data_IF_933525226695
#
_entry.id   IF_933525226695
#
_cell.length_a   1.000
_cell.length_b   1.000
_cell.length_c   1.000
_cell.angle_alpha   90.00
_cell.angle_beta   90.00
_cell.angle_gamma   90.00
#
_symmetry.space_group_name_H-M   'P 1'
#
loop_
_entity.id
_entity.type
_entity.pdbx_description
1 polymer ?
#
# COMPACT_ATOMS: atom_id res chain seq x y z
N UNK A 1 37.79 -4.74 26.15
CA UNK A 1 36.62 -5.25 26.76
C UNK A 1 35.98 -3.98 27.03
N UNK A 2 35.17 -3.52 26.24
CA UNK A 2 34.24 -2.18 26.36
C UNK A 2 33.09 -2.09 25.43
N UNK A 3 32.29 -2.71 26.73
CA UNK A 3 30.92 -2.85 26.40
C UNK A 3 30.26 -2.06 25.20
N UNK A 4 30.15 -1.73 24.02
CA UNK A 4 28.54 -1.65 23.11
C UNK A 4 27.82 -2.73 23.62
N UNK A 5 27.20 -2.04 24.96
CA UNK A 5 25.45 -2.57 24.51
C UNK A 5 24.88 -2.30 23.19
N UNK A 6 24.59 -3.36 22.12
CA UNK A 6 23.22 -3.72 21.29
C UNK A 6 22.36 -2.75 21.21
N UNK A 7 22.21 -1.80 20.41
CA UNK A 7 20.66 -1.34 20.53
C UNK A 7 19.73 -2.01 20.27
N UNK A 8 19.40 -2.27 21.16
CA UNK A 8 17.98 -3.09 20.77
C UNK A 8 17.78 -4.17 19.84
N UNK A 9 18.40 -4.91 19.04
CA UNK A 9 18.61 -6.05 17.94
C UNK A 9 17.28 -7.00 18.14
N UNK A 10 16.75 -7.85 17.13
CA UNK A 10 16.35 -8.48 17.02
C UNK A 10 16.63 -9.79 16.49
N UNK A 11 18.14 -10.49 16.63
CA UNK A 11 18.22 -11.10 15.57
C UNK A 11 17.30 -12.64 15.23
N UNK A 12 17.31 -13.20 13.81
CA UNK A 12 16.90 -14.32 13.87
C UNK A 12 18.15 -15.13 12.80
N UNK A 13 17.84 -16.19 12.68
CA UNK A 13 18.44 -17.15 11.58
C UNK A 13 17.48 -18.00 10.66
N UNK A 14 17.70 -17.95 9.38
CA UNK A 14 17.11 -18.58 8.44
C UNK A 14 17.85 -19.30 7.14
N UNK A 15 18.26 -20.41 6.82
CA UNK A 15 19.15 -21.49 6.19
C UNK A 15 20.37 -20.87 6.34
N UNK A 16 21.12 -20.96 7.13
CA UNK A 16 22.06 -20.05 7.98
C UNK A 16 22.81 -18.51 7.60
N UNK A 17 21.71 -17.77 7.25
CA UNK A 17 21.43 -16.48 7.08
C UNK A 17 21.49 -15.57 8.47
N UNK A 18 21.94 -14.92 9.04
CA UNK A 18 21.21 -13.85 10.40
C UNK A 18 20.56 -13.09 9.49
N UNK A 19 19.24 -12.23 9.99
CA UNK A 19 18.71 -10.99 9.91
C UNK A 19 18.07 -10.27 11.32
N UNK A 20 18.31 -9.33 11.25
CA UNK A 20 17.52 -8.35 12.58
C UNK A 20 15.79 -8.26 12.44
N UNK A 21 15.36 -8.78 13.07
CA UNK A 21 13.68 -8.24 12.59
C UNK A 21 13.37 -6.66 13.03
N UNK A 22 13.96 -6.29 13.87
CA UNK A 22 13.67 -5.61 15.03
C UNK A 22 13.07 -4.29 14.57
N UNK A 23 13.46 -3.60 13.26
CA UNK A 23 12.71 -2.52 12.37
C UNK A 23 11.03 -3.18 12.03
N UNK A 24 11.38 -4.67 11.24
CA UNK A 24 10.12 -4.99 10.72
C UNK A 24 8.87 -5.65 11.89
N UNK A 25 9.52 -5.76 13.10
CA UNK A 25 8.38 -6.22 14.11
C UNK A 25 7.34 -6.06 13.93
N UNK A 26 7.17 -4.73 13.85
CA UNK A 26 5.55 -4.24 14.56
C UNK A 26 4.95 -3.68 12.84
N UNK A 27 5.66 -3.94 11.43
CA UNK A 27 5.39 -3.93 10.30
C UNK A 27 4.68 -5.54 9.79
N UNK A 28 5.18 -6.56 10.81
CA UNK A 28 5.15 -8.07 10.01
C UNK A 28 3.83 -8.38 10.50
N UNK A 29 2.45 -8.86 8.92
CA UNK A 29 1.29 -8.80 9.03
C UNK A 29 0.93 -10.03 10.04
N UNK A 30 1.70 -10.79 10.32
CA UNK A 30 0.86 -12.05 11.97
C UNK A 30 1.13 -11.00 13.17
N UNK A 31 1.46 -10.21 13.15
CA UNK A 31 1.60 -9.17 14.15
C UNK A 31 3.14 -9.42 15.21
N UNK A 32 3.35 -8.73 16.18
CA UNK A 32 4.61 -8.81 17.03
C UNK A 32 4.58 -9.70 17.69
N UNK A 33 3.63 -10.10 18.21
CA UNK A 33 3.52 -11.59 19.13
C UNK A 33 4.16 -13.10 18.73
N UNK A 34 3.78 -12.88 17.20
CA UNK A 34 4.14 -14.20 16.69
C UNK A 34 5.93 -14.47 16.36
N UNK A 35 6.39 -12.96 16.41
CA UNK A 35 7.76 -13.18 16.21
C UNK A 35 8.64 -13.16 17.63
N UNK A 36 7.72 -12.88 18.89
CA UNK A 36 8.38 -12.67 20.16
C UNK A 36 9.46 -13.95 20.89
N UNK A 37 8.89 -15.30 20.25
CA UNK A 37 9.39 -16.46 20.16
C UNK A 37 10.43 -17.15 19.71
N UNK A 38 11.18 -16.05 18.52
CA UNK A 38 11.68 -16.64 17.53
C UNK A 38 13.42 -15.38 17.57
N UNK A 39 13.47 -14.96 18.83
CA UNK A 39 14.72 -14.03 18.94
C UNK A 39 16.00 -15.05 18.99
N UNK A 40 16.61 -15.21 18.58
CA UNK A 40 17.53 -15.92 18.56
C UNK A 40 17.60 -17.01 18.09
N UNK A 41 16.78 -17.24 17.55
CA UNK A 41 16.34 -18.43 16.69
C UNK A 41 16.15 -18.76 15.07
N UNK A 42 16.39 -19.79 14.85
CA UNK A 42 15.61 -20.05 13.29
C UNK A 42 15.10 -20.02 13.18
N UNK A 43 14.46 -19.27 12.03
CA UNK A 43 12.93 -19.15 11.23
C UNK A 43 12.30 -20.05 10.43
N UNK A 44 13.20 -20.84 9.84
CA UNK A 44 13.10 -21.54 8.91
C UNK A 44 11.69 -22.36 8.58
N UNK A 45 11.71 -23.44 10.18
CA UNK A 45 10.63 -23.85 10.18
C UNK A 45 9.24 -22.83 10.36
N UNK A 46 9.35 -22.07 10.71
CA UNK A 46 8.27 -21.26 10.78
C UNK A 46 7.73 -20.66 9.52
N UNK A 47 8.88 -19.71 8.87
CA UNK A 47 8.40 -19.48 7.21
C UNK A 47 7.89 -20.40 6.09
N UNK A 48 8.66 -21.76 6.55
CA UNK A 48 7.30 -22.70 5.77
C UNK A 48 5.83 -23.19 6.15
N UNK A 49 6.01 -23.46 7.65
CA UNK A 49 4.89 -23.85 8.21
C UNK A 49 3.67 -23.03 8.17
N UNK A 50 4.24 -21.59 7.96
CA UNK A 50 3.08 -20.70 7.99
C UNK A 50 2.43 -20.07 6.51
N UNK A 51 3.61 -20.47 5.46
CA UNK A 51 3.18 -20.75 4.21
C UNK A 51 3.70 -19.18 3.82
N UNK A 52 4.58 -18.37 3.80
CA UNK A 52 4.66 -17.16 3.71
C UNK A 52 4.82 -16.88 2.15
N UNK A 53 4.51 -15.47 1.49
CA UNK A 53 4.15 -15.40 0.00
C UNK A 53 6.29 -15.33 -0.34
N UNK A 54 6.06 -15.48 -1.79
CA UNK A 54 6.77 -14.85 -2.38
C UNK A 54 7.88 -13.99 -1.99
N UNK A 55 6.83 -13.03 -2.19
CA UNK A 55 7.29 -10.77 -1.76
C UNK A 55 7.69 -11.39 -0.67
N UNK A 56 7.30 -12.13 0.47
CA UNK A 56 7.69 -12.18 1.70
C UNK A 56 8.96 -12.39 1.75
N UNK A 57 9.23 -13.80 1.16
CA UNK A 57 10.85 -14.09 0.98
C UNK A 57 11.67 -13.13 0.34
N UNK A 58 11.30 -12.47 -0.66
CA UNK A 58 12.21 -11.62 -1.64
C UNK A 58 12.12 -10.37 -0.37
N UNK A 59 11.63 -9.95 0.10
CA UNK A 59 11.67 -8.85 1.06
C UNK A 59 12.48 -8.90 2.48
N UNK A 60 13.02 -10.10 2.59
CA UNK A 60 13.64 -11.11 4.20
C UNK A 60 14.72 -10.19 3.78
N UNK A 61 15.27 -10.91 2.32
CA UNK A 61 16.70 -9.92 1.97
C UNK A 61 16.97 -8.55 2.43
N UNK A 62 16.24 -7.61 2.52
CA UNK A 62 16.45 -6.08 2.94
C UNK A 62 16.46 -6.46 4.85
N UNK A 63 16.31 -7.21 5.15
CA UNK A 63 16.82 -7.48 6.66
C UNK A 63 17.78 -8.18 7.38
N UNK A 64 18.60 -8.75 6.25
CA UNK A 64 19.76 -9.37 6.53
C UNK A 64 20.84 -8.66 6.75
N UNK A 65 21.22 -8.95 7.92
CA UNK A 65 22.48 -8.16 8.69
C UNK A 65 24.19 -8.42 7.85
N UNK A 66 24.10 -8.96 6.92
CA UNK A 66 25.19 -8.71 5.73
C UNK A 66 25.14 -8.44 4.59
N UNK A 67 23.93 -7.83 4.34
CA UNK A 67 23.43 -7.00 3.18
C UNK A 67 24.40 -5.94 2.61
N UNK A 68 24.94 -5.85 1.80
CA UNK A 68 25.96 -4.71 1.52
C UNK A 68 26.03 -2.82 2.05
N UNK A 69 24.58 -2.93 3.41
CA UNK A 69 25.08 -2.21 4.28
C UNK A 69 25.93 -2.80 5.70
N UNK A 70 26.61 -4.27 5.09
CA UNK A 70 27.65 -4.60 5.90
C UNK A 70 27.97 -5.70 5.35
N UNK A 71 29.46 -6.11 5.16
CA UNK A 71 30.02 -6.91 4.19
C UNK A 71 30.85 -7.96 4.33
N UNK A 72 30.85 -9.05 3.36
CA UNK A 72 31.72 -10.11 3.22
C UNK A 72 32.07 -11.05 3.97
N UNK A 73 31.61 -12.44 4.01
CA UNK A 73 32.65 -13.59 3.35
C UNK A 73 31.89 -14.80 3.26
N UNK A 74 31.44 -15.74 2.33
CA UNK A 74 31.56 -17.37 1.90
C UNK A 74 30.81 -18.55 2.68
N UNK A 75 29.64 -18.56 2.17
CA UNK A 75 29.45 -20.17 1.85
C UNK A 75 29.57 -21.21 1.04
N UNK A 76 29.34 -22.45 1.82
CA UNK A 76 29.34 -23.93 1.09
C UNK A 76 28.38 -24.78 1.33
N UNK A 77 27.56 -24.90 0.13
CA UNK A 77 26.76 -25.53 0.11
C UNK A 77 25.73 -24.94 -0.80
N UNK A 78 25.48 -25.81 -2.25
CA UNK A 78 24.99 -25.22 -3.50
C UNK A 78 23.93 -24.37 -3.72
N UNK A 79 24.71 -23.16 -4.32
CA UNK A 79 24.21 -21.67 -4.39
C UNK A 79 24.43 -21.66 -5.81
N UNK A 80 23.24 -20.97 -6.19
CA UNK A 80 23.36 -20.47 -7.96
C UNK A 80 24.81 -19.63 -7.69
N UNK A 81 25.14 -19.49 -8.93
CA UNK A 81 26.37 -18.46 -9.30
C UNK A 81 26.18 -16.95 -9.06
N UNK A 82 24.64 -16.54 -8.20
CA UNK A 82 24.30 -15.22 -7.59
C UNK A 82 24.18 -15.40 -5.90
N UNK A 83 24.18 -16.46 -5.25
CA UNK A 83 24.27 -16.39 -3.67
C UNK A 83 23.39 -16.39 -3.09
N UNK A 84 22.36 -17.20 -3.70
CA UNK A 84 20.72 -17.19 -3.24
C UNK A 84 20.57 -18.60 -3.14
N UNK A 85 19.83 -19.04 -1.73
CA UNK A 85 19.58 -20.15 -1.37
C UNK A 85 17.71 -20.49 -1.72
N UNK A 86 17.60 -21.66 -2.20
CA UNK A 86 16.28 -22.14 -2.60
C UNK A 86 15.12 -22.52 -1.55
N UNK A 87 13.87 -22.22 -1.87
CA UNK A 87 12.92 -22.70 -0.69
C UNK A 87 11.97 -23.72 -0.96
N UNK A 88 11.05 -24.32 -0.44
CA UNK A 88 10.48 -25.48 -0.51
C UNK A 88 9.05 -25.19 -1.53
N UNK A 89 8.33 -24.14 -1.58
CA UNK A 89 7.70 -23.32 -2.94
C UNK A 89 8.19 -23.28 -4.40
N UNK A 90 9.39 -23.18 -4.29
CA UNK A 90 10.54 -22.99 -5.47
C UNK A 90 10.72 -23.77 -6.45
N UNK A 91 9.98 -24.86 -6.10
CA UNK A 91 10.14 -26.29 -7.03
C UNK A 91 9.73 -26.07 -8.21
N UNK A 92 9.11 -24.88 -8.77
CA UNK A 92 8.27 -24.03 -9.57
C UNK A 92 8.45 -22.72 -10.14
N UNK A 93 9.81 -22.35 -9.39
CA UNK A 93 9.90 -21.09 -10.31
C UNK A 93 11.78 -20.87 -10.31
N UNK A 94 12.18 -20.70 -11.29
CA UNK A 94 13.66 -20.79 -11.84
C UNK A 94 14.50 -19.78 -10.82
N UNK A 95 15.94 -20.19 -10.96
CA UNK A 95 16.87 -19.20 -10.14
C UNK A 95 17.18 -18.30 -10.84
N UNK A 96 17.04 -17.73 -12.15
CA UNK A 96 17.09 -16.75 -13.25
C UNK A 96 15.99 -15.34 -12.91
N UNK A 97 14.71 -15.99 -12.27
CA UNK A 97 13.42 -14.95 -12.52
C UNK A 97 14.25 -14.29 -11.12
N UNK A 98 14.98 -14.35 -10.42
CA UNK A 98 15.38 -14.27 -9.26
C UNK A 98 16.35 -13.33 -9.79
N UNK A 99 17.41 -13.91 -10.02
CA UNK A 99 18.63 -13.13 -10.40
C UNK A 99 18.37 -11.95 -12.01
N UNK A 100 17.19 -11.95 -11.97
CA UNK A 100 16.68 -10.97 -12.95
C UNK A 100 16.13 -10.02 -11.99
N UNK A 101 15.00 -10.49 -11.13
CA UNK A 101 14.66 -9.14 -10.50
C UNK A 101 15.98 -8.78 -9.32
N UNK A 102 16.67 -9.22 -8.47
CA UNK A 102 17.86 -8.32 -8.45
C UNK A 102 18.69 -7.51 -9.44
N UNK A 103 18.65 -8.09 -10.72
CA UNK A 103 19.41 -7.27 -11.88
C UNK A 103 18.47 -5.89 -11.88
N UNK A 104 16.78 -5.46 -11.59
CA UNK A 104 16.18 -5.00 -12.22
C UNK A 104 16.01 -4.05 -10.67
N UNK A 105 15.98 -4.39 -9.77
CA UNK A 105 16.90 -3.64 -8.28
C UNK A 105 17.85 -2.86 -8.38
N UNK A 106 19.29 -3.54 -9.05
CA UNK A 106 20.71 -2.77 -8.99
C UNK A 106 20.70 -1.71 -10.40
N UNK A 107 19.34 -1.72 -11.23
CA UNK A 107 19.36 -0.50 -12.13
C UNK A 107 19.15 0.66 -11.67
N UNK A 108 18.06 0.71 -10.32
CA UNK A 108 17.60 1.48 -9.07
C UNK A 108 18.23 2.13 -8.19
N UNK A 109 19.14 3.46 -8.19
CA UNK A 109 19.53 3.99 -6.86
C UNK A 109 18.47 5.07 -5.88
N UNK A 110 18.39 3.52 -4.91
CA UNK A 110 17.51 4.28 -3.58
C UNK A 110 17.65 5.37 -2.98
N UNK A 111 18.90 5.69 -3.01
CA UNK A 111 19.40 6.53 -2.16
C UNK A 111 18.85 8.20 -3.02
N UNK A 112 18.53 8.05 -4.39
CA UNK A 112 18.17 9.13 -5.27
C UNK A 112 16.26 9.15 -5.22
N UNK A 113 15.58 10.12 -5.57
CA UNK A 113 14.18 10.24 -6.33
C UNK A 113 14.41 8.68 -7.18
N UNK A 114 13.21 8.14 -7.19
CA UNK A 114 12.88 6.98 -7.68
C UNK A 114 12.37 7.29 -9.04
N UNK A 115 10.89 8.41 -8.95
CA UNK A 115 9.84 8.64 -9.95
C UNK A 115 10.85 8.86 -11.63
N UNK A 116 12.42 9.35 -11.29
CA UNK A 116 13.52 10.13 -12.76
C UNK A 116 14.09 9.00 -12.52
N UNK A 117 13.96 7.79 -12.25
CA UNK A 117 14.50 6.70 -12.86
C UNK A 117 13.86 5.35 -13.34
N UNK A 118 12.48 5.32 -13.43
CA UNK A 118 11.60 4.13 -13.65
C UNK A 118 12.05 3.49 -15.02
N UNK A 119 12.75 5.15 -15.96
CA UNK A 119 12.85 4.60 -17.33
C UNK A 119 14.21 3.61 -17.52
N UNK A 120 14.84 3.36 -16.92
CA UNK A 120 16.04 2.33 -16.26
C UNK A 120 14.96 0.70 -16.51
N UNK A 121 14.18 0.88 -16.01
CA UNK A 121 13.15 -0.44 -15.42
C UNK A 121 11.71 -0.32 -16.56
N UNK A 122 11.68 0.56 -17.19
CA UNK A 122 10.80 0.56 -17.82
C UNK A 122 9.90 -1.08 -19.11
N UNK A 123 10.80 -1.63 -19.40
CA UNK A 123 10.74 -2.81 -20.57
C UNK A 123 10.08 -3.75 -19.11
N UNK A 124 10.33 -4.16 -18.16
CA UNK A 124 10.55 -4.83 -17.34
C UNK A 124 9.47 -4.31 -15.69
N UNK A 125 8.65 -3.08 -15.68
CA UNK A 125 8.24 -2.51 -14.58
C UNK A 125 6.62 -3.09 -13.71
N UNK A 126 5.95 -4.08 -14.38
CA UNK A 126 5.09 -4.79 -14.25
C UNK A 126 5.43 -6.03 -12.95
N UNK A 127 6.96 -6.48 -13.45
CA UNK A 127 7.89 -7.61 -12.69
C UNK A 127 8.05 -7.16 -11.45
N UNK A 128 8.78 -5.36 -11.77
CA UNK A 128 9.80 -4.80 -10.76
C UNK A 128 8.85 -4.32 -9.49
N UNK A 129 7.73 -3.83 -10.00
CA UNK A 129 6.59 -3.22 -9.44
C UNK A 129 6.04 -3.62 -8.26
N UNK A 130 5.58 -5.21 -8.71
CA UNK A 130 4.87 -6.24 -8.07
C UNK A 130 5.95 -6.97 -6.94
N UNK A 131 7.16 -6.91 -6.91
CA UNK A 131 7.92 -7.55 -5.89
C UNK A 131 8.28 -6.54 -4.72
N UNK A 132 7.45 -6.79 -3.34
CA UNK A 132 7.73 -5.87 -2.92
C UNK A 132 9.17 -5.84 -2.18
N UNK A 133 9.25 -4.52 -1.00
CA UNK A 133 10.83 -4.40 -0.42
C UNK A 133 10.85 -3.66 1.06
N UNK A 134 11.62 -3.55 1.35
CA UNK A 134 11.44 -3.09 3.02
C UNK A 134 12.20 -1.93 2.84
N UNK A 135 12.17 -1.19 1.91
CA UNK A 135 12.82 0.12 2.12
C UNK A 135 12.68 1.82 1.80
N UNK A 136 13.05 2.87 2.35
CA UNK A 136 12.70 3.64 1.94
C UNK A 136 12.42 4.48 0.53
N UNK A 137 11.53 5.23 0.40
CA UNK A 137 11.29 5.17 -0.99
C UNK A 137 11.51 6.54 -1.02
N UNK A 138 12.09 7.78 -1.76
CA UNK A 138 12.18 9.14 -1.75
C UNK A 138 11.50 9.28 -3.35
N UNK A 139 10.74 9.75 -4.03
CA UNK A 139 9.71 9.82 -4.96
C UNK A 139 10.54 11.09 -5.98
N UNK A 140 10.72 12.37 -5.04
CA UNK A 140 11.02 13.76 -6.18
C UNK A 140 12.38 14.11 -5.33
N UNK A 141 12.94 14.90 -6.09
CA UNK A 141 14.57 15.60 -6.04
C UNK A 141 13.81 16.80 -4.68
N UNK A 142 12.78 17.78 -5.24
CA UNK A 142 12.46 18.51 -4.77
C UNK A 142 11.84 18.52 -3.62
N UNK A 143 12.02 18.73 -1.84
CA UNK A 143 11.70 18.67 -0.82
C UNK A 143 9.77 18.83 -0.29
N UNK A 144 9.77 19.90 -1.24
CA UNK A 144 8.47 20.67 -0.96
C UNK A 144 7.28 19.28 -2.00
N UNK A 145 7.74 18.96 -2.85
CA UNK A 145 7.10 17.78 -3.96
C UNK A 145 6.72 16.73 -2.97
N UNK A 146 8.06 16.45 -2.22
CA UNK A 146 8.61 14.87 -1.14
C UNK A 146 7.19 15.20 -0.16
N UNK A 147 7.19 15.85 0.23
CA UNK A 147 6.30 16.31 1.67
C UNK A 147 5.13 16.50 0.75
N UNK A 148 4.59 16.67 -0.26
CA UNK A 148 3.03 16.39 -0.78
C UNK A 148 2.84 15.31 -0.99
N UNK A 149 3.45 14.20 -1.02
CA UNK A 149 3.49 12.70 -1.51
C UNK A 149 3.04 12.22 0.66
N UNK A 150 3.48 12.67 1.42
CA UNK A 150 2.94 12.40 2.73
C UNK A 150 1.52 12.55 3.13
N UNK A 151 0.96 11.48 3.53
CA UNK A 151 -0.79 11.74 3.63
C UNK A 151 -0.62 10.55 4.83
N UNK A 152 -0.33 11.18 6.49
CA UNK A 152 -0.70 10.23 7.62
C UNK A 152 -1.83 9.61 7.52
N UNK A 153 -2.21 8.62 7.84
CA UNK A 153 -3.80 7.69 8.27
C UNK A 153 -4.58 8.60 8.57
N UNK A 154 -4.37 9.71 9.63
CA UNK A 154 -5.51 10.51 10.09
C UNK A 154 -5.81 11.84 9.43
N UNK A 155 -5.36 12.37 8.76
CA UNK A 155 -5.07 13.23 7.90
C UNK A 155 -6.71 12.93 6.63
N UNK A 156 -6.98 11.73 6.71
CA UNK A 156 -8.65 10.85 5.93
C UNK A 156 -9.30 11.47 6.60
N UNK A 157 -9.75 11.21 7.95
CA UNK A 157 -10.32 11.33 8.48
C UNK A 157 -11.01 12.85 8.75
N UNK A 158 -9.94 13.50 9.28
CA UNK A 158 -9.84 14.78 9.34
C UNK A 158 -10.37 15.91 8.24
N UNK A 159 -10.37 14.88 7.19
CA UNK A 159 -10.30 16.13 5.68
C UNK A 159 -12.09 15.42 5.41
N UNK A 160 -12.73 14.54 5.41
CA UNK A 160 -13.20 13.66 5.18
C UNK A 160 -14.78 13.33 5.78
N UNK A 161 -14.60 13.50 7.01
CA UNK A 161 -15.53 13.14 8.38
C UNK A 161 -16.37 15.21 8.22
N UNK A 162 -15.94 16.20 8.58
CA UNK A 162 -16.24 17.03 8.79
C UNK A 162 -17.53 17.17 7.35
N UNK A 163 -16.74 16.99 5.90
CA UNK A 163 -17.38 16.94 4.95
C UNK A 163 -18.94 16.33 4.86
N UNK A 164 -18.57 14.81 5.53
CA UNK A 164 -19.78 13.79 5.28
C UNK A 164 -20.65 14.62 6.49
N UNK A 165 -20.73 14.73 7.38
CA UNK A 165 -21.14 15.28 8.62
C UNK A 165 -21.89 16.41 8.36
N UNK A 166 -21.39 17.46 7.29
CA UNK A 166 -21.57 18.61 7.04
C UNK A 166 -22.80 17.99 5.81
N UNK A 167 -22.36 17.53 4.77
CA UNK A 167 -24.02 17.09 3.88
C UNK A 167 -24.71 16.28 4.29
N UNK A 168 -24.45 15.18 5.06
CA UNK A 168 -25.54 14.09 5.85
C UNK A 168 -26.33 14.92 6.49
N UNK A 169 -26.53 15.94 7.43
CA UNK A 169 -27.07 16.90 8.20
C UNK A 169 -27.51 18.08 7.61
N UNK A 170 -26.98 18.71 6.31
CA UNK A 170 -27.77 19.89 5.68
C UNK A 170 -28.90 18.90 4.73
N UNK A 171 -28.42 17.89 4.29
CA UNK A 171 -29.89 17.13 3.33
C UNK A 171 -30.15 16.58 4.30
N UNK A 172 -29.89 15.60 5.42
CA UNK A 172 -31.20 15.25 6.05
C UNK A 172 -32.30 16.69 6.82
N UNK A 173 -31.89 17.90 7.12
CA UNK A 173 -32.62 18.99 7.70
C UNK A 173 -33.36 19.71 5.87
N UNK A 174 -32.60 19.61 5.00
CA UNK A 174 -33.34 20.14 3.47
C UNK A 174 -34.49 18.93 3.32
N UNK A 175 -34.34 17.87 2.66
CA UNK A 175 -35.33 16.47 2.41
C UNK A 175 -35.75 16.48 3.43
N UNK A 176 -35.45 15.99 4.32
CA UNK A 176 -36.84 15.37 5.65
C UNK A 176 -37.63 16.16 6.52
N UNK A 177 -36.72 17.21 7.31
CA UNK A 177 -37.01 17.60 8.49
C UNK A 177 -37.77 19.02 7.69
N UNK A 178 -37.49 19.67 6.55
CA UNK A 178 -37.97 20.84 5.89
C UNK A 178 -39.18 21.18 6.16
N UNK A 179 -40.43 20.27 6.53
CA UNK A 179 -41.31 21.08 6.53
C UNK A 179 -42.39 21.90 4.84
N UNK A 180 -43.00 22.59 5.54
CA UNK A 180 -43.40 23.66 4.40
C UNK A 180 -42.54 24.46 3.27
N UNK A 181 -41.13 24.24 4.11
CA UNK A 181 -39.98 25.02 3.13
C UNK A 181 -39.31 23.77 2.29
N UNK A 182 -39.71 22.95 1.89
CA UNK A 182 -39.45 21.76 0.85
C UNK A 182 -39.21 22.73 -0.39
N UNK A 183 -38.00 22.92 -0.55
CA UNK A 183 -37.36 22.56 -2.21
C UNK A 183 -38.26 21.86 -3.39
N UNK A 184 -37.99 20.46 -2.62
CA UNK A 184 -38.09 19.39 -3.49
C UNK A 184 -38.99 18.41 -2.99
N UNK A 185 -39.02 17.65 -3.80
CA UNK A 185 -40.30 16.59 -2.92
C UNK A 185 -39.51 16.21 -1.46
N UNK A 186 -40.55 15.79 -0.62
CA UNK A 186 -39.70 15.69 0.67
C UNK A 186 -39.40 13.57 0.83
N UNK A 187 -38.52 13.45 1.53
CA UNK A 187 -38.28 12.28 1.50
C UNK A 187 -38.31 11.59 2.77
N UNK A 188 -39.48 10.68 2.86
CA UNK A 188 -39.79 9.99 4.58
C UNK A 188 -37.81 9.43 5.15
N UNK A 189 -37.46 9.17 6.18
CA UNK A 189 -36.46 8.60 6.97
C UNK A 189 -35.73 6.84 6.01
N UNK A 190 -37.10 6.54 5.76
CA UNK A 190 -36.20 5.31 5.38
C UNK A 190 -36.01 5.48 3.91
N UNK A 191 -36.31 6.50 3.04
CA UNK A 191 -35.66 6.79 1.74
C UNK A 191 -34.08 7.43 1.73
N UNK A 192 -34.44 8.18 2.75
CA UNK A 192 -33.03 8.76 3.16
C UNK A 192 -31.64 8.00 3.43
N UNK A 193 -32.46 6.84 4.46
CA UNK A 193 -31.18 5.87 4.55
C UNK A 193 -30.98 4.95 3.02
N UNK A 194 -32.13 4.43 2.33
CA UNK A 194 -32.26 4.09 1.45
C UNK A 194 -31.13 4.92 0.54
N UNK A 195 -31.21 6.05 0.18
CA UNK A 195 -29.95 6.46 -1.33
C UNK A 195 -28.59 6.61 -0.47
N UNK A 196 -28.36 7.05 0.99
CA UNK A 196 -26.94 6.61 1.41
C UNK A 196 -26.70 5.08 1.53
N UNK A 197 -27.06 4.06 1.65
CA UNK A 197 -27.15 2.70 1.62
C UNK A 197 -26.85 2.31 0.43
N UNK A 198 -27.57 3.22 -0.94
CA UNK A 198 -27.23 3.14 -2.10
C UNK A 198 -26.17 3.73 -2.92
N UNK A 199 -25.55 4.89 -2.34
CA UNK A 199 -24.23 5.84 -2.42
C UNK A 199 -22.99 4.58 -1.63
N UNK A 200 -23.43 3.88 -0.69
CA UNK A 200 -22.07 3.16 -0.07
C UNK A 200 -22.02 1.83 -1.08
N UNK A 201 -23.28 1.18 -1.85
CA UNK A 201 -23.04 0.31 -2.91
C UNK A 201 -22.84 0.63 -3.75
N UNK A 202 -22.80 2.17 -4.56
CA UNK A 202 -22.28 2.41 -5.39
C UNK A 202 -20.52 2.93 -5.39
N UNK A 203 -20.34 3.29 -3.93
CA UNK A 203 -18.79 3.21 -3.72
C UNK A 203 -18.22 2.06 -4.01
N UNK A 204 -18.77 1.17 -3.11
CA UNK A 204 -18.17 -0.41 -3.35
C UNK A 204 -17.76 -0.91 -5.28
N UNK A 205 -18.84 -0.30 -5.44
CA UNK A 205 -18.47 -0.84 -7.84
C UNK A 205 -17.46 -0.05 -8.02
N UNK A 206 -17.76 0.90 -7.53
CA UNK A 206 -16.23 2.03 -8.05
C UNK A 206 -15.17 1.56 -7.77
N UNK A 207 -15.32 1.51 -6.37
CA UNK A 207 -13.80 1.18 -5.49
C UNK A 207 -13.41 -0.47 -6.39
N UNK A 208 -14.18 -1.52 -6.22
CA UNK A 208 -13.61 -2.81 -7.07
C UNK A 208 -13.29 -1.69 -8.52
N UNK A 209 -14.12 -1.35 -9.72
CA UNK A 209 -13.67 -1.03 -10.70
C UNK A 209 -12.39 -0.19 -10.67
N UNK A 210 -12.23 0.62 -10.15
CA UNK A 210 -10.89 1.75 -10.31
C UNK A 210 -9.79 0.94 -9.41
N UNK A 211 -9.51 0.02 -8.61
CA UNK A 211 -8.96 -0.85 -8.13
C UNK A 211 -8.55 -1.65 -9.33
N UNK A 212 -9.51 -2.41 -9.57
CA UNK A 212 -9.13 -3.68 -10.78
C UNK A 212 -8.60 -3.01 -12.01
N UNK A 213 -9.28 -1.68 -11.96
CA UNK A 213 -8.86 -1.54 -14.05
C UNK A 213 -8.49 -0.17 -14.36
N UNK A 214 -8.07 0.60 -13.19
CA UNK A 214 -7.37 2.15 -13.02
C UNK A 214 -6.01 1.64 -12.17
N UNK A 215 -5.81 1.18 -11.09
CA UNK A 215 -5.10 1.16 -10.32
C UNK A 215 -3.94 -0.27 -10.43
N UNK A 216 -4.43 -0.93 -11.07
CA UNK A 216 -3.65 -1.79 -11.61
C UNK A 216 -3.62 -2.46 -13.42
N UNK A 217 -3.70 -0.75 -13.91
CA UNK A 217 -3.78 -1.04 -15.31
C UNK A 217 -2.20 -1.35 -15.56
N UNK A 218 -1.65 -2.00 -16.88
CA UNK A 218 -0.39 -2.52 -17.04
C UNK A 218 -0.21 -1.35 -17.86
N UNK A 219 1.32 -0.50 -17.49
CA UNK A 219 1.42 1.09 -18.54
C UNK A 219 2.05 0.83 -19.56
N UNK A 220 2.56 -0.89 -19.99
CA UNK A 220 3.64 -1.16 -20.66
C UNK A 220 5.06 -0.58 -20.31
N UNK A 221 5.32 0.00 -21.56
CA UNK A 221 6.92 0.69 -21.75
C UNK A 221 6.70 1.84 -21.60
N UNK A 222 5.34 2.60 -21.66
CA UNK A 222 5.47 3.96 -21.31
C UNK A 222 5.82 4.60 -20.31
N UNK A 223 6.82 5.16 -20.28
CA UNK A 223 7.57 6.01 -19.12
C UNK A 223 6.33 6.80 -18.55
N UNK A 224 5.95 7.82 -19.41
CA UNK A 224 4.76 8.63 -18.42
C UNK A 224 3.69 7.70 -17.88
N UNK A 225 3.18 6.63 -18.57
CA UNK A 225 2.14 6.04 -18.08
C UNK A 225 2.99 4.76 -16.87
N UNK A 226 3.86 4.53 -16.90
CA UNK A 226 4.85 4.02 -15.79
C UNK A 226 4.72 5.14 -14.56
N UNK A 227 5.20 6.32 -14.56
CA UNK A 227 5.45 7.04 -13.56
C UNK A 227 4.07 7.44 -12.48
N UNK A 228 2.46 7.54 -13.73
CA UNK A 228 1.63 7.70 -13.37
C UNK A 228 0.62 6.94 -12.30
N UNK A 229 1.14 5.69 -12.64
CA UNK A 229 0.49 3.97 -12.64
C UNK A 229 1.57 3.98 -10.58
N UNK A 230 3.17 4.68 -11.09
CA UNK A 230 3.86 4.34 -9.76
C UNK A 230 2.95 5.34 -8.63
N UNK A 231 2.84 6.55 -9.05
CA UNK A 231 2.12 7.67 -8.07
C UNK A 231 0.62 6.88 -7.71
N UNK A 232 0.14 6.61 -7.96
CA UNK A 232 -1.10 6.05 -8.10
C UNK A 232 -1.51 4.83 -6.84
N UNK A 233 -1.03 3.81 -7.78
CA UNK A 233 -0.91 2.33 -6.61
C UNK A 233 0.68 1.68 -6.84
N UNK A 234 1.08 2.03 -7.83
CA UNK A 234 2.57 1.02 -7.47
C UNK A 234 3.09 1.10 -6.91
N UNK A 235 3.90 2.49 -6.09
CA UNK A 235 4.10 2.36 -5.02
C UNK A 235 3.35 1.70 -3.65
N UNK A 236 2.57 1.66 -3.41
CA UNK A 236 1.55 0.76 -2.77
C UNK A 236 2.08 -0.67 -2.62
N UNK A 237 2.49 -1.30 -3.61
CA UNK A 237 2.68 -2.47 -4.29
C UNK A 237 4.21 -2.66 -4.20
N UNK A 238 5.15 -1.80 -4.23
CA UNK A 238 6.42 -1.66 -3.74
C UNK A 238 6.82 -2.00 -2.61
N UNK A 239 6.27 -0.73 -1.92
CA UNK A 239 6.75 -0.02 -0.49
C UNK A 239 5.64 -0.34 0.47
N UNK A 240 4.87 -1.40 0.55
CA UNK A 240 3.67 -1.99 1.32
C UNK A 240 3.41 -1.26 2.72
N UNK A 241 5.02 -0.76 2.97
CA UNK A 241 5.05 -0.67 4.52
C UNK A 241 5.69 0.85 4.85
N UNK A 242 5.56 1.78 3.85
CA UNK A 242 5.59 3.34 3.89
C UNK A 242 4.15 3.75 4.55
N UNK A 243 4.39 3.71 5.68
CA UNK A 243 3.37 4.18 6.68
C UNK A 243 2.61 5.99 6.48
N UNK A 244 3.61 6.70 5.39
CA UNK A 244 2.97 7.78 5.23
C UNK A 244 2.24 7.66 3.91
N UNK A 245 2.32 6.77 3.02
CA UNK A 245 2.06 6.72 1.85
C UNK A 245 0.86 6.03 1.40
N UNK A 246 0.04 4.94 2.66
CA UNK A 246 -0.58 3.89 2.56
C UNK A 246 -1.62 4.58 2.26
N UNK A 247 -2.05 5.82 2.21
CA UNK A 247 -3.59 6.20 1.95
C UNK A 247 -3.63 7.32 0.77
N UNK A 248 -4.23 7.08 -0.04
CA UNK A 248 -4.63 8.76 -0.87
C UNK A 248 -4.83 9.71 -0.43
N UNK A 249 -3.82 10.60 -1.14
CA UNK A 249 -3.85 12.14 -0.55
C UNK A 249 -5.25 13.03 -0.97
N UNK A 250 -5.73 13.65 0.73
CA UNK A 250 -6.85 13.90 0.13
C UNK A 250 -7.29 15.06 -0.96
N UNK A 251 -6.55 15.82 -1.34
CA UNK A 251 -6.86 17.11 -2.55
C UNK A 251 -6.79 16.01 -3.67
N UNK A 252 -6.08 15.52 -4.19
CA UNK A 252 -6.04 14.50 -5.59
C UNK A 252 -7.40 13.74 -4.79
N UNK A 253 -7.78 13.04 -4.45
CA UNK A 253 -8.69 12.32 -4.13
C UNK A 253 -10.25 13.04 -4.10
N UNK A 254 -10.36 14.58 -3.68
CA UNK A 254 -11.44 15.11 -3.85
C UNK A 254 -11.29 15.69 -5.65
N UNK A 255 -10.34 15.77 -6.09
CA UNK A 255 -10.83 16.19 -7.66
C UNK A 255 -11.37 14.67 -8.15
N UNK A 256 -10.56 14.13 -7.87
CA UNK A 256 -11.40 12.44 -8.35
C UNK A 256 -12.84 12.48 -8.17
N UNK A 257 -13.15 12.69 -6.41
CA UNK A 257 -14.83 13.02 -6.17
C UNK A 257 -15.71 13.37 -6.86
N UNK A 258 -14.92 14.80 -7.28
CA UNK A 258 -15.96 16.22 -8.40
C UNK A 258 -16.16 15.15 -9.68
N UNK A 259 -15.19 14.92 -10.32
CA UNK A 259 -15.27 14.17 -11.95
C UNK A 259 -16.19 12.75 -11.77
N UNK A 260 -15.60 11.89 -10.50
CA UNK A 260 -17.10 10.95 -10.64
C UNK A 260 -18.59 11.32 -9.86
N UNK A 261 -18.38 12.64 -9.63
CA UNK A 261 -20.00 12.74 -9.06
C UNK A 261 -20.29 13.87 -10.24
N UNK A 262 -19.67 14.23 -10.88
CA UNK A 262 -20.04 15.22 -12.08
C UNK A 262 -20.59 13.82 -13.40
N UNK A 263 -19.62 13.12 -13.15
CA UNK A 263 -20.09 11.72 -14.16
C UNK A 263 -21.93 10.80 -13.44
N UNK A 264 -21.87 10.88 -12.52
CA UNK A 264 -22.76 10.37 -12.33
C UNK A 264 -23.86 11.11 -11.43
N UNK A 265 -24.20 12.24 -11.47
CA UNK A 265 -25.19 12.94 -10.82
C UNK A 265 -26.15 12.82 -12.07
N UNK A 266 -26.08 12.74 -13.76
CA UNK A 266 -27.66 12.96 -14.44
C UNK A 266 -28.26 11.59 -14.03
N UNK A 267 -27.70 10.58 -14.10
CA UNK A 267 -28.08 9.23 -13.14
C UNK A 267 -28.96 8.80 -12.08
N UNK A 268 -28.69 9.91 -11.53
CA UNK A 268 -28.81 9.37 -9.89
C UNK A 268 -29.85 10.92 -9.18
N UNK A 269 -31.37 10.20 -8.69
CA UNK A 269 -32.21 11.40 -8.14
C UNK A 269 -31.96 12.05 -7.33
N UNK A 270 -31.28 11.56 -6.02
CA UNK A 270 -30.44 12.81 -5.00
C UNK A 270 -29.35 12.76 -4.91
N UNK A 271 -28.46 13.09 -5.98
CA UNK A 271 -26.79 12.82 -6.00
C UNK A 271 -26.33 13.37 -4.99
N UNK A 272 -26.61 14.16 -4.34
CA UNK A 272 -25.27 14.65 -3.16
C UNK A 272 -25.60 13.73 -2.04
N UNK A 273 -26.91 13.49 -1.65
CA UNK A 273 -26.85 12.29 -0.58
C UNK A 273 -26.19 10.92 -0.81
N UNK A 274 -26.70 10.68 -2.17
CA UNK A 274 -25.94 9.37 -2.46
C UNK A 274 -24.39 9.75 -2.99
N UNK A 275 -23.81 10.48 -3.10
CA UNK A 275 -22.27 10.98 -3.22
C UNK A 275 -21.91 11.14 -1.34
N UNK A 276 -22.61 11.96 -0.50
CA UNK A 276 -22.55 11.34 1.27
C UNK A 276 -22.13 10.54 1.54
N UNK A 277 -23.14 9.20 1.16
CA UNK A 277 -23.45 7.39 1.67
C UNK A 277 -21.84 6.78 0.63
N UNK A 278 -21.32 7.20 -0.74
CA UNK A 278 -20.45 7.35 -0.91
C UNK A 278 -18.97 7.58 -0.51
N UNK A 279 -18.83 9.01 -0.39
CA UNK A 279 -17.82 9.15 1.08
C UNK A 279 -17.78 8.60 2.18
N UNK A 280 -19.12 8.02 2.83
CA UNK A 280 -19.04 7.19 3.94
C UNK A 280 -18.75 5.68 3.69
N UNK A 281 -18.69 4.98 2.34
CA UNK A 281 -18.35 3.51 2.07
C UNK A 281 -16.86 4.01 2.01
N UNK A 282 -16.04 5.04 1.54
CA UNK A 282 -14.81 5.06 1.02
C UNK A 282 -13.60 5.14 2.07
N UNK A 283 -14.81 6.38 3.73
CA UNK A 283 -13.76 6.30 4.31
C UNK A 283 -14.28 4.70 5.41
N UNK A 284 -15.13 4.06 5.46
CA UNK A 284 -15.12 3.01 6.62
C UNK A 284 -14.50 1.73 5.87
N UNK A 285 -13.96 1.63 4.61
CA UNK A 285 -13.42 0.45 3.37
C UNK A 285 -11.79 0.61 4.67
N UNK A 286 -11.32 1.78 3.88
CA UNK A 286 -9.79 2.34 4.10
C UNK A 286 -9.27 2.15 5.97
N UNK A 287 -10.25 2.58 6.51
CA UNK A 287 -10.43 2.29 7.95
C UNK A 287 -10.25 1.23 8.46
N UNK A 288 -10.75 -0.04 8.29
CA UNK A 288 -10.69 -1.44 8.37
C UNK A 288 -9.29 -2.03 8.05
N UNK A 289 -8.83 -1.25 6.77
CA UNK A 289 -7.51 -2.04 5.96
C UNK A 289 -6.19 -1.24 7.01
N UNK A 290 -6.47 -0.46 7.57
CA UNK A 290 -5.38 0.56 8.61
C UNK A 290 -5.41 -0.34 9.60
N UNK A 291 -6.54 -0.40 10.32
CA UNK A 291 -6.83 -0.55 11.48
C UNK A 291 -6.47 -1.96 12.10
N UNK A 292 -6.48 -3.37 10.76
CA UNK A 292 -6.52 -4.41 11.12
C UNK A 292 -4.63 -4.79 11.25
N UNK A 293 -3.74 -3.68 10.52
CA UNK A 293 -2.42 -4.04 10.19
C UNK A 293 -2.11 -3.40 12.19
#
# INVERSE_FOLDING_TARGET
MDGHKPLDAFPVAFNGEHYDLKQFMRDHPGGVNTLKNYKGKSILHAMQKFGHSNSAYHMMHDLRVDSDHLKDVNLTGEVSENGRIITGEEKSRNVEEIKFLEELEARLDWSKPLLNQLDAIAPHYETWVNSAVYRKCRLFASPLLESLTYTPWYLVPMFWVPIILYLGVTQYLELVVCGDSCTQTPLSNGQYIYHVALGVLIWTALEYTLHRWVFHLNPGSSVTLIKFHFLIHGMHHKVPFDGLRQVFPPVPAFFLAVIIYSMLKPFLAVPILNLTGGLIGKNTIRFYYIIIR
#
